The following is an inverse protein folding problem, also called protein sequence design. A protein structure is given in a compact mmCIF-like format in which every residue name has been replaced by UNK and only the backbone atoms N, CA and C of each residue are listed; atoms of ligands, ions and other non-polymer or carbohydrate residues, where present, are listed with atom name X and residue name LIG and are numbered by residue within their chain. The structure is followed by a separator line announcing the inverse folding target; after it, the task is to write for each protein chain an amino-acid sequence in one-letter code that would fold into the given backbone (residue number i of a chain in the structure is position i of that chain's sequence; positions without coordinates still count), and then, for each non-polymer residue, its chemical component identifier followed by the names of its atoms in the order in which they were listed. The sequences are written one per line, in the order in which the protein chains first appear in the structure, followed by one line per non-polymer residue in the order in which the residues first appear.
data_IF_856502217847
#
_entry.id   IF_856502217847
#
_cell.length_a   1.000
_cell.length_b   1.000
_cell.length_c   1.000
_cell.angle_alpha   90.00
_cell.angle_beta   90.00
_cell.angle_gamma   90.00
#
_symmetry.space_group_name_H-M   'P 1'
#
loop_
_entity.id
_entity.type
_entity.pdbx_description
1 polymer ?
#
# COMPACT_ATOMS: atom_id res chain seq x y z
N UNK A 1 -34.22 31.30 15.74
CA UNK A 1 -32.49 31.26 15.79
C UNK A 1 -32.15 29.52 15.76
N UNK A 2 -31.50 28.79 14.90
CA UNK A 2 -31.53 27.40 14.94
C UNK A 2 -29.55 27.28 15.46
N UNK A 3 -29.63 26.93 16.64
CA UNK A 3 -28.29 26.45 16.98
C UNK A 3 -27.52 25.54 15.96
N UNK A 4 -26.49 26.03 15.70
CA UNK A 4 -25.63 25.84 14.80
C UNK A 4 -24.56 23.98 15.76
N UNK A 5 -24.86 22.89 15.24
CA UNK A 5 -23.94 21.49 15.20
C UNK A 5 -22.88 21.57 15.35
N UNK A 6 -21.67 21.53 16.03
CA UNK A 6 -20.60 21.65 15.99
C UNK A 6 -20.18 20.42 15.37
N UNK A 7 -19.25 20.55 13.88
CA UNK A 7 -18.88 19.53 13.32
C UNK A 7 -17.61 18.75 13.70
N UNK A 8 -18.43 17.16 14.28
CA UNK A 8 -17.14 16.40 14.48
C UNK A 8 -15.62 16.18 13.53
N UNK A 9 -14.30 16.36 13.98
CA UNK A 9 -13.93 16.66 13.19
C UNK A 9 -13.45 14.94 12.52
N UNK A 10 -13.35 15.26 11.04
CA UNK A 10 -13.25 14.01 9.83
C UNK A 10 -12.32 13.63 10.25
N UNK A 11 -12.38 11.67 10.31
CA UNK A 11 -11.23 10.74 9.86
C UNK A 11 -9.95 11.30 9.41
N UNK A 12 -9.26 10.83 9.57
CA UNK A 12 -7.60 11.05 8.42
C UNK A 12 -7.82 10.63 7.19
N UNK A 13 -8.08 11.33 6.42
CA UNK A 13 -8.15 10.51 5.10
C UNK A 13 -6.53 10.11 5.11
N UNK A 14 -6.82 9.02 3.63
CA UNK A 14 -5.49 8.61 3.27
C UNK A 14 -4.29 9.63 2.46
N UNK A 15 -3.22 9.14 2.82
CA UNK A 15 -2.51 10.90 2.61
C UNK A 15 -2.15 10.87 0.80
N UNK A 16 -3.18 11.49 0.66
CA UNK A 16 -2.87 12.70 -1.12
C UNK A 16 -1.11 12.65 -1.23
N UNK A 17 -0.74 11.80 -2.19
CA UNK A 17 1.05 12.38 -2.06
C UNK A 17 0.67 14.20 -2.43
N UNK A 18 0.91 15.37 -1.27
CA UNK A 18 1.09 16.23 -1.30
C UNK A 18 2.73 16.73 -1.90
N UNK A 19 2.51 17.72 -3.35
CA UNK A 19 3.11 18.50 -3.81
C UNK A 19 5.13 18.63 -2.91
N UNK A 20 5.73 18.21 -3.03
CA UNK A 20 6.90 18.87 -2.62
C UNK A 20 6.96 20.39 -2.81
N UNK A 21 7.24 21.30 -1.67
CA UNK A 21 7.00 22.69 -1.85
C UNK A 21 8.32 22.66 -2.10
N UNK A 22 8.28 23.65 -3.62
CA UNK A 22 9.40 24.42 -4.18
C UNK A 22 8.96 25.97 -3.78
N UNK A 23 10.15 26.11 -3.25
CA UNK A 23 9.63 27.78 -1.90
C UNK A 23 8.95 28.58 -3.14
N UNK A 24 9.10 28.46 -4.27
CA UNK A 24 8.20 29.57 -5.19
C UNK A 24 6.87 29.39 -5.59
N UNK A 25 5.73 30.35 -4.62
CA UNK A 25 4.79 30.53 -4.46
C UNK A 25 4.30 31.09 -6.16
N UNK A 26 3.64 30.46 -7.00
CA UNK A 26 3.03 31.62 -8.08
C UNK A 26 2.63 33.06 -8.29
N UNK A 27 2.52 33.55 -6.93
CA UNK A 27 1.78 34.68 -7.12
C UNK A 27 3.14 35.99 -6.80
N UNK A 28 3.95 35.58 -6.61
CA UNK A 28 5.59 36.68 -6.66
C UNK A 28 6.32 36.79 -8.05
N UNK A 29 5.87 38.31 -8.12
CA UNK A 29 6.40 38.16 -9.90
C UNK A 29 8.27 38.58 -9.39
N UNK A 30 8.78 37.31 -9.60
CA UNK A 30 10.54 37.31 -9.34
C UNK A 30 11.14 37.69 -10.62
N UNK A 31 11.96 38.31 -10.22
CA UNK A 31 12.67 38.66 -11.34
C UNK A 31 13.67 37.17 -11.67
N UNK A 32 14.00 37.25 -13.20
CA UNK A 32 14.38 36.11 -13.65
C UNK A 32 16.28 35.87 -13.64
N UNK A 33 16.53 37.64 -13.49
CA UNK A 33 17.41 37.65 -14.22
C UNK A 33 18.38 37.53 -12.64
N UNK A 34 17.62 38.42 -11.12
CA UNK A 34 18.24 38.05 -9.93
C UNK A 34 18.40 36.52 -10.12
N UNK A 35 17.43 35.88 -10.22
CA UNK A 35 17.63 34.56 -9.97
C UNK A 35 19.22 33.56 -10.59
N UNK A 36 18.99 34.21 -11.84
CA UNK A 36 20.04 33.84 -12.66
C UNK A 36 21.78 34.03 -11.80
N UNK A 37 21.42 35.21 -11.51
CA UNK A 37 22.42 36.04 -10.84
C UNK A 37 22.65 35.11 -9.54
N UNK A 38 21.80 35.01 -8.57
CA UNK A 38 21.63 33.99 -6.94
C UNK A 38 22.31 32.83 -8.14
N UNK A 39 22.01 32.12 -9.25
CA UNK A 39 22.14 30.73 -9.43
C UNK A 39 23.69 30.17 -9.51
N UNK A 40 24.28 32.32 -9.82
CA UNK A 40 26.00 32.13 -10.45
C UNK A 40 26.72 32.00 -9.06
N UNK A 41 25.82 32.22 -7.90
CA UNK A 41 26.85 32.62 -6.28
C UNK A 41 26.28 31.14 -5.33
N UNK A 42 25.27 30.78 -5.71
CA UNK A 42 25.09 29.32 -5.39
C UNK A 42 25.93 28.46 -5.29
N UNK A 43 26.58 27.50 -3.85
CA UNK A 43 26.79 26.36 -4.41
C UNK A 43 25.83 25.48 -3.38
N UNK A 44 24.78 25.67 -2.69
CA UNK A 44 23.95 24.77 -2.77
C UNK A 44 23.06 23.92 -3.20
N UNK A 45 23.35 22.95 -3.94
CA UNK A 45 22.11 22.10 -5.08
C UNK A 45 20.86 22.39 -4.74
N UNK A 46 19.92 22.41 -3.65
CA UNK A 46 18.56 22.65 -3.10
C UNK A 46 18.40 23.90 -3.56
N UNK A 47 18.78 25.16 -3.50
CA UNK A 47 18.66 26.45 -4.39
C UNK A 47 19.04 25.82 -5.73
N UNK A 48 20.13 25.66 -6.03
CA UNK A 48 20.24 25.05 -7.91
C UNK A 48 18.93 24.96 -8.27
N UNK A 49 18.77 23.71 -7.35
CA UNK A 49 17.22 23.06 -8.24
C UNK A 49 16.02 24.08 -7.94
N UNK A 50 16.08 24.76 -6.90
CA UNK A 50 14.84 25.75 -6.87
C UNK A 50 14.08 26.51 -7.97
N UNK A 51 15.94 26.99 -8.00
CA UNK A 51 16.03 28.38 -8.80
C UNK A 51 15.72 27.37 -10.82
N UNK A 52 16.41 26.53 -10.88
CA UNK A 52 16.29 26.19 -11.97
C UNK A 52 15.00 25.44 -12.32
N UNK A 53 14.48 24.65 -11.30
CA UNK A 53 12.70 24.30 -11.44
C UNK A 53 11.74 25.43 -11.94
N UNK A 54 12.14 26.74 -11.19
CA UNK A 54 11.06 27.61 -11.10
C UNK A 54 11.50 28.19 -12.82
N UNK A 55 12.59 27.94 -13.45
CA UNK A 55 13.42 29.07 -14.80
C UNK A 55 12.59 27.73 -15.94
N UNK A 56 12.48 26.67 -15.72
CA UNK A 56 11.51 25.69 -16.73
C UNK A 56 10.22 25.88 -16.47
N UNK A 57 9.50 25.54 -15.67
CA UNK A 57 8.15 25.74 -15.22
C UNK A 57 8.14 26.98 -16.43
N UNK A 58 8.71 28.07 -16.10
CA UNK A 58 8.41 29.62 -16.33
C UNK A 58 8.73 29.86 -18.30
N UNK A 59 9.76 28.75 -18.43
CA UNK A 59 10.22 29.38 -19.94
C UNK A 59 10.26 28.01 -20.34
N UNK A 60 10.28 27.45 -19.90
CA UNK A 60 10.56 26.06 -20.68
C UNK A 60 11.75 25.28 -20.90
N UNK A 61 12.25 24.54 -21.05
CA UNK A 61 13.51 23.73 -20.76
C UNK A 61 14.15 23.95 -21.85
N UNK A 62 13.96 24.47 -23.08
CA UNK A 62 15.11 25.02 -24.36
C UNK A 62 15.21 26.53 -24.26
N UNK A 63 14.61 27.21 -23.34
CA UNK A 63 14.86 28.86 -22.89
C UNK A 63 17.08 29.02 -22.67
N UNK A 64 17.17 29.34 -23.64
CA UNK A 64 19.12 30.22 -23.50
C UNK A 64 19.56 30.98 -22.25
N UNK A 65 19.87 30.66 -21.85
CA UNK A 65 20.75 31.83 -20.52
C UNK A 65 22.41 31.61 -20.27
N UNK A 66 22.72 32.36 -19.74
CA UNK A 66 24.08 32.75 -19.21
C UNK A 66 24.54 32.44 -17.94
N UNK A 67 24.92 31.62 -17.61
CA UNK A 67 25.50 30.81 -16.46
C UNK A 67 27.42 30.50 -16.47
N UNK A 68 27.49 31.34 -15.25
CA UNK A 68 29.60 30.91 -15.18
C UNK A 68 30.40 31.61 -16.23
N UNK A 69 29.13 33.06 -17.33
CA UNK A 69 30.05 32.86 -18.88
C UNK A 69 30.04 32.05 -19.81
N UNK A 70 28.80 31.12 -19.44
CA UNK A 70 28.71 30.41 -20.46
C UNK A 70 27.47 30.47 -21.27
N UNK A 71 27.19 30.45 -22.37
CA UNK A 71 26.14 29.93 -22.86
C UNK A 71 25.60 28.51 -22.81
N UNK A 72 24.16 28.80 -22.38
CA UNK A 72 23.69 27.23 -22.27
C UNK A 72 21.78 27.42 -22.26
N UNK A 73 21.38 25.96 -22.31
CA UNK A 73 19.60 25.74 -22.13
C UNK A 73 19.44 25.36 -20.62
N UNK A 74 18.28 25.75 -19.88
CA UNK A 74 17.52 25.30 -18.85
C UNK A 74 17.92 23.78 -18.80
N UNK A 75 17.85 23.28 -20.23
CA UNK A 75 18.00 22.03 -20.17
C UNK A 75 19.69 20.82 -19.69
N UNK A 76 20.16 21.70 -20.38
CA UNK A 76 21.48 21.70 -20.08
C UNK A 76 22.10 21.40 -18.47
N UNK A 77 21.50 22.62 -17.98
CA UNK A 77 21.34 23.14 -16.32
C UNK A 77 20.90 22.32 -15.66
N UNK A 78 19.70 21.88 -16.32
CA UNK A 78 19.02 20.12 -15.59
C UNK A 78 19.58 19.29 -15.67
N UNK A 79 20.46 18.98 -16.88
CA UNK A 79 21.00 16.88 -16.74
C UNK A 79 22.44 17.47 -16.09
N UNK A 80 23.03 18.60 -15.72
CA UNK A 80 24.21 18.94 -15.22
C UNK A 80 23.40 18.73 -13.11
N UNK A 81 22.38 19.55 -12.95
CA UNK A 81 22.14 18.99 -11.73
C UNK A 81 21.41 17.43 -11.28
N UNK A 82 20.44 16.92 -12.89
CA UNK A 82 20.66 15.64 -12.34
C UNK A 82 22.10 14.66 -12.14
N UNK A 83 22.74 14.48 -12.86
CA UNK A 83 24.89 14.10 -12.63
C UNK A 83 25.12 14.75 -11.54
N UNK A 84 24.72 15.70 -10.75
CA UNK A 84 25.41 16.28 -9.51
C UNK A 84 24.34 15.35 -8.62
N UNK A 85 23.60 15.70 -8.37
CA UNK A 85 22.07 15.08 -7.79
C UNK A 85 22.23 13.24 -7.47
N UNK A 86 22.94 12.45 -8.36
CA UNK A 86 23.23 11.20 -8.62
C UNK A 86 24.72 10.92 -7.64
N UNK A 87 25.69 11.85 -7.55
CA UNK A 87 26.77 11.93 -7.43
C UNK A 87 26.54 11.64 -5.66
N UNK A 88 25.81 13.01 -5.17
CA UNK A 88 25.81 13.64 -4.05
C UNK A 88 24.61 12.79 -3.70
N UNK A 89 23.79 11.50 -4.21
CA UNK A 89 22.97 10.79 -3.29
C UNK A 89 21.75 11.24 -3.00
N UNK A 90 21.68 12.58 -3.80
CA UNK A 90 20.10 12.93 -3.42
C UNK A 90 18.81 12.91 -3.96
N UNK A 91 18.26 11.51 -3.69
CA UNK A 91 17.24 10.92 -4.42
C UNK A 91 16.24 11.60 -5.25
N UNK A 92 15.67 12.56 -4.19
CA UNK A 92 14.33 12.58 -3.82
C UNK A 92 14.82 14.06 -5.43
N UNK A 93 16.00 14.63 -5.31
CA UNK A 93 16.37 15.42 -6.74
C UNK A 93 16.85 14.50 -7.93
N UNK A 94 17.12 13.76 -7.65
CA UNK A 94 16.91 12.48 -8.93
C UNK A 94 16.04 12.27 -9.43
N UNK A 95 15.05 11.74 -8.71
CA UNK A 95 13.40 11.65 -9.45
C UNK A 95 12.56 12.68 -9.79
N UNK A 96 12.70 14.00 -9.35
CA UNK A 96 12.34 15.15 -9.52
C UNK A 96 13.08 15.17 -11.12
N UNK A 97 14.51 15.89 -10.87
CA UNK A 97 15.54 16.03 -12.40
C UNK A 97 15.17 15.06 -13.46
N UNK A 98 15.07 13.68 -13.24
CA UNK A 98 14.43 12.66 -14.31
C UNK A 98 13.66 13.16 -14.72
N UNK A 99 12.23 13.14 -13.92
CA UNK A 99 10.69 13.74 -14.11
C UNK A 99 10.95 14.66 -15.06
N UNK A 100 11.15 16.01 -14.57
CA UNK A 100 11.60 17.17 -15.52
C UNK A 100 12.14 17.22 -16.95
N UNK A 101 13.15 16.00 -17.09
CA UNK A 101 13.79 15.97 -18.53
C UNK A 101 13.38 14.63 -18.95
N UNK A 102 11.88 14.08 -18.74
CA UNK A 102 10.58 13.31 -19.05
C UNK A 102 12.21 12.49 -19.63
N UNK A 103 12.57 11.72 -18.41
CA UNK A 103 14.02 10.42 -18.52
C UNK A 103 12.99 9.09 -18.66
N UNK A 104 13.11 8.26 -19.44
CA UNK A 104 12.46 7.01 -19.73
C UNK A 104 13.05 5.73 -18.97
N UNK A 105 12.89 4.73 -18.39
CA UNK A 105 13.86 3.62 -17.78
C UNK A 105 13.70 2.22 -19.11
N UNK A 106 15.24 2.40 -19.17
CA UNK A 106 15.93 1.58 -20.31
C UNK A 106 14.85 0.27 -20.51
N UNK A 107 14.62 -0.63 -19.38
CA UNK A 107 13.53 -1.51 -19.19
C UNK A 107 12.37 -1.44 -19.04
N UNK A 108 11.73 -0.50 -19.28
CA UNK A 108 10.26 -0.42 -18.66
C UNK A 108 9.26 -1.65 -19.59
N UNK A 109 9.50 -0.97 -20.75
CA UNK A 109 8.31 -1.51 -21.46
C UNK A 109 8.63 -2.93 -21.32
N UNK A 110 10.09 -3.72 -20.79
CA UNK A 110 10.22 -5.32 -20.79
C UNK A 110 9.71 -5.57 -19.71
N UNK A 111 9.51 -4.37 -18.26
CA UNK A 111 9.40 -5.19 -17.05
C UNK A 111 7.77 -5.25 -16.75
N UNK A 112 6.88 -4.14 -17.44
CA UNK A 112 5.51 -4.35 -17.83
C UNK A 112 4.87 -5.54 -18.44
N UNK A 113 5.71 -5.69 -19.60
CA UNK A 113 5.45 -7.29 -20.28
C UNK A 113 5.91 -8.35 -19.28
N UNK A 114 6.54 -8.28 -18.61
CA UNK A 114 6.81 -9.64 -17.27
C UNK A 114 5.83 -9.77 -16.60
N UNK A 115 5.15 -8.64 -15.92
CA UNK A 115 3.91 -8.77 -15.43
C UNK A 115 2.74 -9.17 -15.83
N UNK A 116 2.55 -8.43 -17.26
CA UNK A 116 1.23 -9.00 -17.92
C UNK A 116 1.60 -10.44 -18.99
N UNK A 117 2.16 -10.86 -18.55
CA UNK A 117 2.48 -12.39 -19.00
C UNK A 117 2.08 -13.15 -18.22
N UNK A 118 2.24 -13.05 -16.92
CA UNK A 118 2.19 -13.40 -15.58
C UNK A 118 0.74 -13.42 -15.19
N UNK A 119 -0.07 -12.77 -15.97
CA UNK A 119 -1.65 -12.81 -15.34
C UNK A 119 -1.80 -11.56 -14.59
N UNK A 120 -1.10 -10.33 -14.98
CA UNK A 120 -1.35 -9.22 -14.11
C UNK A 120 -1.81 -8.66 -14.63
N UNK A 121 -2.63 -7.39 -14.43
CA UNK A 121 -2.97 -6.00 -15.03
C UNK A 121 -2.19 -5.26 -14.44
N UNK A 122 -2.11 -4.16 -14.75
CA UNK A 122 -1.06 -3.08 -14.49
C UNK A 122 -2.20 -1.61 -14.56
N UNK A 123 -2.13 -1.00 -13.21
CA UNK A 123 -2.72 0.09 -13.51
C UNK A 123 -1.70 1.22 -12.91
N UNK A 124 -1.63 2.64 -13.26
CA UNK A 124 -0.98 3.70 -13.01
C UNK A 124 -1.65 4.84 -12.43
N UNK A 125 -1.64 5.67 -11.85
CA UNK A 125 -1.94 6.86 -11.54
C UNK A 125 -3.12 6.65 -9.99
N UNK A 126 -3.59 7.49 -9.53
CA UNK A 126 -4.77 7.22 -8.45
C UNK A 126 -6.32 7.15 -8.92
N UNK A 127 -6.74 5.80 -8.59
CA UNK A 127 -8.57 5.77 -9.24
C UNK A 127 -9.50 7.09 -8.96
N UNK A 128 -9.25 7.73 -7.80
CA UNK A 128 -10.37 9.00 -7.22
C UNK A 128 -9.36 10.38 -8.38
N UNK A 129 -8.10 10.11 -9.39
CA UNK A 129 -8.21 11.05 -10.45
C UNK A 129 -8.07 10.98 -11.51
N UNK A 130 -7.15 9.79 -11.84
CA UNK A 130 -6.96 9.41 -13.79
C UNK A 130 -6.09 8.23 -13.63
N UNK A 131 -6.55 7.08 -12.98
CA UNK A 131 -5.84 5.96 -12.77
C UNK A 131 -6.27 5.26 -14.29
N UNK A 132 -5.27 5.36 -15.33
CA UNK A 132 -5.27 3.93 -16.72
C UNK A 132 -4.50 2.60 -16.08
N UNK A 133 -5.44 1.91 -17.09
CA UNK A 133 -5.45 0.21 -16.84
C UNK A 133 -4.54 0.14 -17.93
N UNK A 134 -3.25 -1.11 -18.06
CA UNK A 134 -2.47 -1.17 -19.73
C UNK A 134 -2.64 -2.79 -19.02
N UNK A 135 -3.67 -3.07 -19.90
CA UNK A 135 -3.74 -4.51 -20.01
C UNK A 135 -3.18 -5.37 -21.27
N UNK A 136 -2.22 -5.15 -21.79
CA UNK A 136 -1.58 -5.71 -23.07
C UNK A 136 -0.31 -4.84 -23.34
N UNK A 137 0.92 -5.38 -23.50
CA UNK A 137 2.09 -4.67 -23.45
C UNK A 137 2.41 -3.65 -24.42
N UNK A 138 3.18 -2.33 -24.17
CA UNK A 138 3.30 -1.41 -25.14
C UNK A 138 4.28 -0.96 -25.10
N UNK A 139 4.01 -0.18 -26.28
CA UNK A 139 5.86 -0.17 -26.73
C UNK A 139 6.55 1.09 -25.63
N UNK A 140 7.98 1.42 -25.51
CA UNK A 140 8.38 1.88 -24.46
C UNK A 140 8.13 3.77 -24.01
N UNK A 141 7.71 4.33 -25.59
CA UNK A 141 8.01 5.52 -25.29
C UNK A 141 6.39 5.77 -25.19
N UNK A 142 5.10 4.86 -25.78
CA UNK A 142 3.69 4.76 -25.38
C UNK A 142 3.90 5.53 -24.13
N UNK A 143 4.19 3.88 -23.33
CA UNK A 143 3.93 3.50 -21.52
C UNK A 143 4.49 5.00 -20.99
N UNK A 144 5.92 5.35 -20.84
CA UNK A 144 6.44 6.24 -20.32
C UNK A 144 5.41 7.95 -20.31
N UNK A 145 4.76 8.11 -21.68
CA UNK A 145 4.09 9.01 -22.22
C UNK A 145 2.74 9.13 -21.46
N UNK A 146 1.89 7.62 -21.68
CA UNK A 146 1.43 7.41 -20.23
C UNK A 146 0.92 7.79 -18.96
N UNK A 147 2.64 7.36 -18.32
CA UNK A 147 3.14 7.64 -16.67
C UNK A 147 2.91 8.96 -16.56
N UNK A 148 3.32 9.82 -17.50
CA UNK A 148 4.31 11.09 -17.57
C UNK A 148 2.54 12.11 -17.49
N UNK A 149 1.50 11.57 -18.52
CA UNK A 149 0.71 12.16 -18.68
C UNK A 149 -0.74 11.65 -17.57
N UNK A 150 -0.39 10.84 -17.02
CA UNK A 150 -1.09 10.41 -15.80
C UNK A 150 -0.77 11.08 -14.35
N UNK A 151 0.45 11.49 -14.15
CA UNK A 151 1.06 11.98 -13.26
C UNK A 151 1.02 13.45 -13.03
N UNK A 152 1.18 14.06 -14.57
CA UNK A 152 0.74 15.71 -15.25
C UNK A 152 2.21 16.75 -14.73
N UNK A 153 1.59 17.56 -13.25
CA UNK A 153 2.87 18.11 -13.24
C UNK A 153 3.78 17.29 -12.03
N UNK A 154 3.35 16.15 -11.48
CA UNK A 154 4.12 15.13 -10.26
C UNK A 154 4.65 14.70 -11.22
N UNK A 155 6.11 15.29 -11.62
CA UNK A 155 6.92 14.47 -12.50
C UNK A 155 7.50 13.52 -11.60
N UNK A 156 7.57 13.80 -10.27
CA UNK A 156 8.95 12.84 -9.03
C UNK A 156 7.89 12.09 -9.03
N UNK A 157 6.72 11.81 -8.55
CA UNK A 157 6.08 10.66 -8.89
C UNK A 157 5.80 9.96 -9.98
N UNK A 158 5.63 10.02 -11.39
CA UNK A 158 5.95 9.81 -12.42
C UNK A 158 7.04 8.79 -13.11
N UNK A 159 8.58 9.10 -11.89
CA UNK A 159 9.48 8.69 -12.43
C UNK A 159 9.82 7.43 -10.92
N UNK A 160 9.98 7.50 -9.95
CA UNK A 160 9.03 6.09 -8.84
C UNK A 160 7.90 5.46 -9.27
N UNK A 161 7.04 5.97 -10.48
CA UNK A 161 6.51 4.91 -10.84
C UNK A 161 7.00 4.07 -12.15
N UNK A 162 7.82 4.82 -12.77
CA UNK A 162 9.06 3.83 -13.61
C UNK A 162 9.74 2.82 -13.09
N UNK A 163 10.60 2.89 -11.78
CA UNK A 163 11.52 3.05 -10.67
C UNK A 163 10.37 1.40 -10.31
N UNK A 164 9.32 1.28 -9.33
CA UNK A 164 8.60 0.97 -8.78
C UNK A 164 8.01 -0.28 -9.99
N UNK A 165 7.97 0.04 -11.28
CA UNK A 165 7.72 -1.33 -11.65
C UNK A 165 8.53 -2.17 -12.22
N UNK A 166 10.24 -1.73 -12.44
CA UNK A 166 11.04 -2.70 -12.48
C UNK A 166 11.29 -2.87 -10.89
N UNK A 167 10.99 -2.96 -10.15
CA UNK A 167 11.11 -3.70 -8.88
C UNK A 167 9.61 -5.04 -8.72
N UNK A 168 8.76 -4.54 -9.43
CA UNK A 168 7.71 -5.31 -9.05
C UNK A 168 7.94 -6.16 -10.17
N UNK A 169 8.66 -5.83 -11.64
CA UNK A 169 8.86 -7.22 -12.73
C UNK A 169 9.66 -8.08 -11.92
N UNK A 170 11.54 -7.10 -11.40
CA UNK A 170 11.94 -8.03 -10.22
C UNK A 170 11.55 -9.36 -9.45
N UNK A 171 10.42 -8.98 -8.72
CA UNK A 171 10.03 -9.82 -7.76
C UNK A 171 9.14 -10.21 -8.05
N UNK A 172 8.45 -10.33 -9.33
CA UNK A 172 7.26 -11.83 -9.83
C UNK A 172 8.02 -12.21 -10.37
N UNK A 173 9.54 -12.44 -10.97
CA UNK A 173 10.58 -13.18 -11.61
C UNK A 173 10.88 -14.45 -10.46
N UNK A 174 11.83 -12.98 -9.06
CA UNK A 174 12.47 -14.08 -7.95
C UNK A 174 11.04 -14.30 -7.16
N UNK A 175 10.36 -13.73 -6.85
CA UNK A 175 9.38 -14.39 -5.48
C UNK A 175 7.49 -14.48 -5.80
N UNK A 176 7.46 -15.25 -6.75
CA UNK A 176 6.07 -14.93 -7.31
C UNK A 176 5.01 -15.40 -6.47
N UNK A 177 5.46 -15.90 -5.76
CA UNK A 177 4.04 -16.28 -4.45
C UNK A 177 3.94 -14.46 -3.64
N UNK A 178 4.36 -13.46 -3.60
CA UNK A 178 3.47 -12.30 -3.35
C UNK A 178 2.85 -11.82 -3.91
N UNK A 179 2.90 -12.32 -5.37
CA UNK A 179 1.61 -11.93 -6.26
C UNK A 179 0.60 -13.08 -6.21
N UNK A 180 0.25 -14.39 -5.25
CA UNK A 180 -0.46 -14.55 -5.54
C UNK A 180 -1.90 -14.25 -5.11
N UNK A 181 -3.26 -14.73 -6.51
CA UNK A 181 -4.60 -14.17 -6.13
C UNK A 181 -4.48 -12.55 -6.27
N UNK A 182 -3.50 -11.81 -6.34
CA UNK A 182 -3.49 -10.42 -7.27
C UNK A 182 -4.00 -10.40 -8.41
N UNK A 183 -4.65 -9.92 -8.88
CA UNK A 183 -4.94 -9.70 -10.80
C UNK A 183 -4.54 -8.48 -11.23
N UNK A 184 -4.44 -7.39 -10.23
CA UNK A 184 -4.31 -6.09 -10.94
C UNK A 184 -3.15 -5.35 -9.89
N UNK A 185 -1.76 -4.89 -10.23
CA UNK A 185 -1.26 -4.17 -9.59
C UNK A 185 -1.23 -2.69 -9.76
N UNK A 186 -1.43 -2.25 -8.70
CA UNK A 186 -2.23 -0.94 -9.16
C UNK A 186 -0.90 -0.50 -8.77
N UNK A 187 0.02 0.23 -9.39
CA UNK A 187 1.11 0.94 -8.78
C UNK A 187 0.84 2.05 -7.87
N UNK A 188 0.05 3.30 -8.27
CA UNK A 188 -0.69 4.36 -7.55
C UNK A 188 -0.89 4.27 -6.03
N UNK A 189 -1.78 3.49 -6.42
CA UNK A 189 -2.15 2.79 -4.64
C UNK A 189 -0.46 1.92 -4.05
N UNK A 190 0.25 1.03 -4.66
CA UNK A 190 1.56 0.70 -3.79
C UNK A 190 1.87 2.08 -3.47
N UNK A 191 1.91 3.14 -3.83
CA UNK A 191 2.88 4.24 -3.40
C UNK A 191 2.41 5.16 -2.31
N UNK A 192 0.88 4.82 -2.97
CA UNK A 192 0.23 5.50 -1.39
C UNK A 192 0.32 4.38 -0.48
N UNK A 193 0.13 3.46 0.24
CA UNK A 193 0.18 2.05 0.83
C UNK A 193 1.73 2.42 1.54
N UNK A 194 2.85 2.57 0.83
CA UNK A 194 3.95 2.99 1.14
C UNK A 194 4.24 3.97 1.79
N UNK A 195 3.91 5.55 1.74
CA UNK A 195 3.79 6.35 1.95
C UNK A 195 3.12 6.56 3.55
N UNK A 196 1.90 5.68 3.70
CA UNK A 196 1.17 5.74 4.75
C UNK A 196 1.71 5.12 5.57
N UNK A 197 2.55 3.75 5.67
CA UNK A 197 3.49 2.97 6.35
C UNK A 197 4.50 3.41 6.75
N UNK A 198 5.49 4.49 6.40
CA UNK A 198 6.20 5.43 6.15
C UNK A 198 5.65 6.36 7.15
N UNK A 199 4.66 6.86 6.99
CA UNK A 199 3.79 8.16 8.01
C UNK A 199 3.54 7.32 9.32
N UNK A 200 3.03 6.34 9.60
CA UNK A 200 2.83 5.64 10.75
C UNK A 200 3.72 4.81 11.34
N UNK A 201 4.99 4.70 10.87
CA UNK A 201 6.58 4.35 11.23
C UNK A 201 7.12 5.39 11.84
N UNK A 202 6.99 6.63 11.35
CA UNK A 202 7.92 7.77 11.36
C UNK A 202 6.67 9.11 12.47
N UNK A 203 5.33 8.58 12.52
CA UNK A 203 4.39 9.59 13.12
C UNK A 203 4.52 10.51 13.00
N UNK A 204 4.43 10.53 11.21
CA UNK A 204 4.62 11.64 11.07
C UNK A 204 3.86 12.21 9.88
N UNK A 205 3.48 13.70 9.31
CA UNK A 205 2.48 13.48 8.66
C UNK A 205 2.89 12.89 7.26
N UNK A 206 1.33 12.80 6.66
CA UNK A 206 1.57 12.27 4.64
C UNK A 206 2.29 13.35 4.21
N UNK A 207 2.49 14.47 4.03
CA UNK A 207 3.41 14.98 3.39
C UNK A 207 4.78 14.99 3.92
N UNK A 208 5.19 14.92 4.84
CA UNK A 208 6.18 14.83 5.39
C UNK A 208 6.98 12.91 4.95
N UNK A 209 5.93 11.77 4.52
CA UNK A 209 6.08 10.77 4.83
C UNK A 209 6.51 10.72 2.83
N UNK A 210 5.46 11.49 2.68
CA UNK A 210 6.08 11.77 1.08
C UNK A 210 6.95 11.94 0.64
N UNK A 211 7.83 13.22 1.16
CA UNK A 211 9.00 13.43 0.99
C UNK A 211 10.45 12.59 1.07
N UNK A 212 9.62 11.82 2.31
CA UNK A 212 10.71 10.98 2.40
C UNK A 212 10.78 9.50 1.96
N UNK A 213 9.81 9.30 1.47
CA UNK A 213 9.46 7.76 0.41
C UNK A 213 10.25 8.50 -0.88
N UNK A 214 10.20 9.47 -1.56
CA UNK A 214 11.05 10.40 -2.33
C UNK A 214 12.24 10.64 -2.39
N UNK A 215 12.74 10.70 -0.76
CA UNK A 215 14.30 10.84 -0.76
C UNK A 215 14.64 8.85 -0.47
N UNK A 216 14.04 8.07 -0.49
CA UNK A 216 15.10 6.83 -0.01
C UNK A 216 15.93 6.39 -1.30
N UNK A 217 17.12 5.50 -0.58
CA UNK A 217 17.53 5.46 -2.28
C UNK A 217 17.27 4.28 -2.72
N UNK A 218 17.31 3.64 -3.89
CA UNK A 218 16.75 2.41 -5.33
C UNK A 218 17.13 1.18 -4.02
N UNK A 219 17.82 1.07 -3.21
CA UNK A 219 17.98 0.03 -2.31
C UNK A 219 17.08 -0.26 -1.37
N UNK A 220 16.70 1.22 -0.42
CA UNK A 220 16.01 1.11 0.51
C UNK A 220 14.03 1.33 -0.25
N UNK A 221 14.08 1.92 -1.08
CA UNK A 221 13.06 2.01 -1.92
C UNK A 221 12.54 0.07 -2.18
N UNK A 222 13.15 -0.38 -2.87
CA UNK A 222 13.32 -1.48 -2.98
C UNK A 222 12.75 -2.38 -2.15
N UNK A 223 13.72 -2.35 -0.57
CA UNK A 223 13.21 -3.13 0.66
C UNK A 223 11.89 -2.59 0.97
N UNK A 224 10.99 -1.37 1.10
CA UNK A 224 10.02 -1.21 1.57
C UNK A 224 9.12 -2.29 0.92
N UNK A 225 9.15 -1.67 -0.52
CA UNK A 225 8.47 -2.16 -1.48
C UNK A 225 8.63 -3.96 -1.23
N UNK A 226 9.38 -4.77 -0.94
CA UNK A 226 9.22 -5.77 -0.58
C UNK A 226 8.78 -6.40 0.74
N UNK A 227 8.70 -5.38 2.17
CA UNK A 227 7.99 -5.58 3.02
C UNK A 227 6.84 -4.89 3.23
N UNK A 228 5.87 -4.05 1.73
CA UNK A 228 4.64 -3.95 1.67
C UNK A 228 4.08 -4.97 1.07
N UNK A 229 4.66 -5.57 -0.01
CA UNK A 229 4.35 -6.77 -0.39
C UNK A 229 4.24 -8.12 -0.14
N UNK A 230 5.07 -8.66 1.07
CA UNK A 230 5.24 -9.74 2.20
C UNK A 230 4.41 -9.25 3.16
N UNK A 231 3.55 -8.47 3.69
CA UNK A 231 3.46 -7.96 4.59
C UNK A 231 4.18 -8.04 5.93
N UNK A 232 5.61 -7.83 5.77
CA UNK A 232 6.58 -8.14 7.02
C UNK A 232 6.56 -6.72 7.45
N UNK A 233 6.75 -6.60 8.85
CA UNK A 233 7.07 -5.45 9.62
C UNK A 233 8.57 -5.09 9.39
N UNK A 234 8.62 -3.68 9.45
CA UNK A 234 9.97 -3.38 9.22
C UNK A 234 10.27 -2.13 10.36
N UNK A 235 11.20 -1.98 10.38
CA UNK A 235 12.00 -0.64 11.38
C UNK A 235 12.81 0.35 10.35
N UNK A 236 12.35 1.72 10.64
CA UNK A 236 13.03 2.73 9.99
C UNK A 236 14.45 3.44 11.13
N UNK A 237 15.28 3.53 10.58
CA UNK A 237 16.31 4.39 11.50
C UNK A 237 16.43 5.32 10.66
N UNK A 238 16.38 6.69 11.47
CA UNK A 238 16.95 7.52 10.57
C UNK A 238 18.63 7.26 11.37
N UNK A 239 19.34 7.53 10.27
CA UNK A 239 21.00 7.82 10.06
C UNK A 239 21.61 9.11 10.47
N UNK A 240 21.96 9.85 11.13
CA UNK A 240 22.30 11.24 10.85
C UNK A 240 24.13 10.67 9.88
N UNK A 241 23.75 11.43 8.90
CA UNK A 241 24.81 11.41 8.50
C UNK A 241 26.35 12.86 8.89
N UNK A 242 27.32 12.23 8.83
CA UNK A 242 28.71 13.20 10.34
C UNK A 242 28.96 14.33 9.21
N UNK A 243 28.31 14.51 7.72
CA UNK A 243 28.81 15.74 7.19
C UNK A 243 27.35 16.67 6.24
N UNK A 244 26.13 16.61 6.73
CA UNK A 244 25.13 17.30 6.40
C UNK A 244 23.83 17.57 7.49
N UNK A 245 23.27 18.08 7.40
CA UNK A 245 21.80 18.24 8.34
C UNK A 245 20.68 17.43 7.60
N UNK A 246 21.02 16.66 6.66
CA UNK A 246 19.70 15.97 6.26
C UNK A 246 20.29 14.65 6.79
N UNK A 247 18.81 13.87 7.70
CA UNK A 247 19.11 12.77 8.54
C UNK A 247 18.26 11.36 7.02
N UNK A 248 19.34 10.36 6.63
CA UNK A 248 19.22 9.48 5.51
C UNK A 248 18.53 8.02 6.69
N UNK A 249 17.13 7.70 5.91
CA UNK A 249 16.22 7.11 6.31
C UNK A 249 16.69 5.43 5.91
N UNK A 250 16.88 4.50 6.85
CA UNK A 250 17.28 3.08 6.73
C UNK A 250 16.43 2.35 7.38
N UNK A 251 15.38 1.49 5.89
CA UNK A 251 14.54 0.42 6.05
C UNK A 251 15.13 -0.61 6.39
N UNK A 252 14.94 -1.21 7.79
CA UNK A 252 15.56 -2.92 8.22
C UNK A 252 14.36 -3.51 8.12
N UNK A 253 14.28 -5.18 7.84
CA UNK A 253 13.32 -6.04 8.44
C UNK A 253 13.33 -5.69 10.13
N UNK A 254 12.56 -6.02 10.67
CA UNK A 254 12.12 -5.98 11.92
C UNK A 254 12.33 -7.68 11.73
N UNK A 255 13.04 -8.29 12.75
CA UNK A 255 13.76 -10.09 12.94
C UNK A 255 12.59 -10.78 13.53
N UNK A 256 11.42 -11.04 12.88
CA UNK A 256 10.82 -12.30 13.98
C UNK A 256 11.73 -13.30 14.47
N UNK A 257 11.24 -13.59 15.67
CA UNK A 257 12.07 -15.42 15.75
C UNK A 257 12.55 -16.51 15.34
N UNK A 258 11.57 -16.43 14.57
CA UNK A 258 11.61 -17.56 13.55
C UNK A 258 12.78 -17.49 12.70
N UNK A 259 13.32 -16.02 12.00
CA UNK A 259 14.46 -15.91 11.13
C UNK A 259 16.22 -16.21 11.86
N UNK A 260 15.51 -15.78 13.26
CA UNK A 260 16.98 -16.15 14.05
C UNK A 260 17.18 -17.90 14.22
N UNK A 261 16.41 -18.35 14.47
CA UNK A 261 15.97 -19.92 14.40
C UNK A 261 16.43 -20.69 12.87
N UNK A 262 16.27 -20.08 12.11
CA UNK A 262 16.82 -20.51 10.60
C UNK A 262 18.30 -20.35 10.17
N UNK A 263 19.13 -19.54 10.77
CA UNK A 263 20.06 -19.12 10.94
C UNK A 263 20.87 -20.30 11.59
N UNK A 264 20.53 -20.00 12.80
CA UNK A 264 21.32 -20.50 14.15
C UNK A 264 21.36 -22.37 13.13
N UNK A 265 20.44 -22.80 12.60
CA UNK A 265 20.21 -24.12 12.40
C UNK A 265 21.22 -24.80 10.94
N UNK A 266 21.69 -23.51 10.34
CA UNK A 266 22.87 -23.97 9.20
C UNK A 266 24.26 -23.82 9.93
N UNK A 267 24.72 -23.14 10.68
CA UNK A 267 26.07 -23.42 11.07
C UNK A 267 26.21 -23.76 12.80
N UNK A 268 26.43 -24.82 12.43
CA UNK A 268 26.59 -26.16 13.57
C UNK A 268 28.40 -26.28 12.99
N UNK A 269 29.30 -26.18 13.59
CA UNK A 269 30.45 -26.75 13.72
C UNK A 269 31.38 -26.42 15.24
N UNK A 270 31.58 -27.32 15.29
CA UNK A 270 31.90 -27.39 17.28
C UNK A 270 33.17 -26.97 17.85
N UNK A 271 33.74 -26.20 17.34
CA UNK A 271 34.95 -25.67 17.35
C UNK A 271 35.08 -24.34 17.30
N UNK A 272 34.86 -23.03 18.08
CA UNK A 272 35.60 -21.90 18.25
C UNK A 272 34.49 -21.50 19.45
N UNK A 273 34.79 -21.91 20.68
CA UNK A 273 34.06 -21.71 21.96
C UNK A 273 34.99 -20.30 23.22
N UNK A 274 36.08 -20.36 22.38
CA UNK A 274 36.84 -19.60 23.38
C UNK A 274 37.99 -18.51 22.71
N UNK A 275 37.14 -17.48 22.35
CA UNK A 275 37.56 -16.11 21.63
C UNK A 275 36.75 -15.33 21.54
N UNK A 276 35.75 -14.49 22.25
CA UNK A 276 34.47 -13.92 22.28
C UNK A 276 34.24 -13.42 23.26
N UNK A 277 34.64 -13.33 24.88
CA UNK A 277 34.41 -13.36 26.19
C UNK A 277 34.77 -11.98 26.51
N UNK A 278 35.05 -10.92 25.38
CA UNK A 278 35.92 -9.96 25.84
C UNK A 278 35.50 -8.68 25.35
N UNK A 279 34.56 -8.54 24.98
CA UNK A 279 33.49 -7.17 24.48
C UNK A 279 32.44 -6.99 23.97
N UNK A 280 31.88 -7.84 25.29
CA UNK A 280 30.13 -7.77 25.15
C UNK A 280 29.86 -6.48 26.59
N UNK A 281 29.67 -5.17 25.95
CA UNK A 281 29.00 -4.29 26.66
C UNK A 281 27.79 -5.00 27.51
N UNK A 282 27.42 -4.32 29.05
CA UNK A 282 25.99 -4.97 29.21
C UNK A 282 24.84 -4.01 28.15
N UNK A 283 24.53 -5.56 27.14
CA UNK A 283 23.22 -5.22 26.39
C UNK A 283 22.18 -5.03 27.94
N UNK A 284 21.44 -3.83 28.01
CA UNK A 284 20.31 -3.06 29.29
C UNK A 284 18.96 -4.04 28.76
N UNK A 285 19.01 -4.74 29.94
CA UNK A 285 17.68 -5.60 30.55
C UNK A 285 16.27 -5.38 30.17
N UNK A 286 16.32 -3.82 29.30
CA UNK A 286 15.20 -3.25 28.93
C UNK A 286 14.38 -3.98 27.17
N UNK A 287 15.31 -4.34 26.85
CA UNK A 287 14.83 -5.19 25.77
C UNK A 287 14.17 -6.47 25.72
N UNK A 288 13.67 -7.15 26.82
CA UNK A 288 12.94 -8.33 27.50
C UNK A 288 11.55 -7.81 27.66
N UNK A 289 11.42 -6.27 28.26
CA UNK A 289 10.09 -6.13 28.83
C UNK A 289 9.23 -5.40 27.82
N UNK A 290 9.73 -4.90 26.75
CA UNK A 290 8.64 -4.48 25.35
C UNK A 290 8.26 -5.69 24.24
N UNK A 291 8.59 -6.95 24.92
CA UNK A 291 8.17 -8.00 23.61
C UNK A 291 6.43 -8.72 23.79
N UNK A 292 6.11 -8.23 25.17
CA UNK A 292 4.58 -8.75 25.26
C UNK A 292 3.76 -7.50 25.24
N UNK A 293 4.03 -6.26 24.67
CA UNK A 293 2.78 -5.24 24.59
C UNK A 293 2.76 -4.32 22.90
N UNK A 294 3.41 -5.02 21.98
CA UNK A 294 3.24 -4.69 20.76
C UNK A 294 2.78 -5.06 19.91
N UNK A 295 1.49 -6.26 20.04
CA UNK A 295 0.85 -6.80 19.15
C UNK A 295 -0.80 -6.50 18.67
N UNK A 296 -0.83 -5.32 19.02
CA UNK A 296 -2.10 -4.07 18.97
C UNK A 296 -1.73 -3.36 18.07
N UNK A 297 -2.66 -3.44 16.85
CA UNK A 297 -2.63 -3.11 15.57
C UNK A 297 -2.30 -3.77 14.34
N UNK A 298 -1.57 -4.57 14.71
CA UNK A 298 -0.86 -5.83 13.63
C UNK A 298 -2.16 -6.56 12.42
N UNK A 299 -2.99 -6.74 13.47
CA UNK A 299 -4.39 -7.58 12.36
C UNK A 299 -4.97 -6.45 11.52
N UNK A 300 -5.03 -5.10 12.19
CA UNK A 300 -5.61 -3.91 11.43
C UNK A 300 -4.42 -3.55 10.51
N UNK A 301 -3.18 -3.39 10.03
CA UNK A 301 -2.41 -2.87 10.02
C UNK A 301 -2.23 -4.13 8.73
N UNK A 302 -2.22 -5.67 8.77
CA UNK A 302 -2.49 -6.69 7.39
C UNK A 302 -3.85 -6.38 6.69
N UNK A 303 -4.80 -6.47 7.62
CA UNK A 303 -5.94 -5.98 6.64
C UNK A 303 -6.05 -4.86 5.69
N UNK A 304 -5.25 -3.56 6.52
CA UNK A 304 -4.88 -2.55 5.50
C UNK A 304 -3.94 -2.77 4.20
N UNK A 305 -3.02 -3.33 4.20
CA UNK A 305 -2.24 -3.53 3.01
C UNK A 305 -2.61 -4.37 2.17
N UNK A 306 -3.32 -5.97 2.72
CA UNK A 306 -3.93 -6.58 1.69
C UNK A 306 -5.04 -5.82 1.09
N UNK A 307 -5.90 -5.47 2.00
CA UNK A 307 -6.83 -4.17 1.66
C UNK A 307 -6.79 -3.69 0.44
N UNK A 308 -5.79 -2.77 0.56
CA UNK A 308 -5.04 -1.76 -0.45
C UNK A 308 -4.65 -2.28 -1.85
N UNK A 309 -3.56 -3.46 -1.34
CA UNK A 309 -3.51 -4.01 -2.62
C UNK A 309 -4.34 -5.43 -3.61
N UNK A 310 -5.69 -5.56 -2.77
CA UNK A 310 -6.43 -6.30 -3.21
C UNK A 310 -5.65 -7.45 -3.53
N UNK A 311 -5.47 -8.20 -1.91
CA UNK A 311 -5.27 -9.06 -1.76
C UNK A 311 -6.28 -9.96 -1.15
N UNK A 312 -6.53 -11.22 -2.03
CA UNK A 312 -7.25 -12.15 -1.14
C UNK A 312 -6.92 -13.88 -1.17
N UNK A 313 -7.43 -14.52 -0.42
CA UNK A 313 -6.92 -15.82 0.16
C UNK A 313 -6.55 -16.98 -1.34
N UNK A 314 -5.68 -17.88 -1.55
CA UNK A 314 -5.83 -18.47 -2.11
C UNK A 314 -6.94 -19.59 -2.86
N UNK A 315 -7.32 -19.45 -4.23
CA UNK A 315 -8.52 -20.42 -4.58
C UNK A 315 -9.87 -19.35 -4.24
N UNK A 316 -9.51 -18.11 -3.89
CA UNK A 316 -11.25 -17.43 -3.57
C UNK A 316 -12.03 -17.18 -4.70
N UNK A 317 -11.54 -16.88 -5.78
CA UNK A 317 -12.51 -16.51 -6.96
C UNK A 317 -13.12 -17.88 -7.13
N UNK A 318 -12.79 -19.16 -7.40
CA UNK A 318 -13.25 -20.27 -7.77
C UNK A 318 -14.16 -20.51 -6.46
N UNK A 319 -14.23 -20.23 -5.22
CA UNK A 319 -15.22 -20.51 -4.49
C UNK A 319 -16.22 -19.28 -4.35
N UNK A 320 -15.76 -18.76 -4.55
CA UNK A 320 -16.87 -17.31 -4.37
C UNK A 320 -18.19 -17.83 -5.54
N UNK A 321 -17.26 -18.04 -6.69
CA UNK A 321 -18.20 -18.86 -7.72
C UNK A 321 -18.69 -19.85 -7.34
N UNK A 322 -18.64 -20.94 -6.24
CA UNK A 322 -19.51 -21.39 -6.37
C UNK A 322 -20.77 -21.52 -5.21
N UNK A 323 -20.29 -20.53 -4.11
CA UNK A 323 -21.42 -19.80 -3.23
C UNK A 323 -22.67 -18.90 -4.37
N UNK A 324 -21.93 -18.12 -4.88
CA UNK A 324 -22.95 -17.34 -6.00
C UNK A 324 -23.49 -18.60 -7.03
N UNK A 325 -23.07 -19.68 -7.31
CA UNK A 325 -24.20 -20.88 -8.25
C UNK A 325 -25.59 -21.30 -7.26
N UNK A 326 -25.30 -21.01 -5.50
CA UNK A 326 -26.26 -21.68 -4.64
C UNK A 326 -27.12 -20.47 -4.19
N UNK A 327 -26.99 -19.22 -4.77
CA UNK A 327 -27.84 -18.32 -4.28
C UNK A 327 -27.89 -17.38 -5.45
N UNK A 328 -29.72 -16.69 -5.12
CA UNK A 328 -30.14 -15.41 -6.19
C UNK A 328 -28.88 -14.60 -6.90
N UNK A 329 -28.21 -14.18 -5.71
CA UNK A 329 -26.75 -12.87 -5.54
C UNK A 329 -26.38 -12.35 -4.77
N UNK A 330 -25.06 -12.15 -4.46
CA UNK A 330 -24.19 -11.42 -3.65
C UNK A 330 -24.15 -10.10 -3.47
N UNK A 331 -25.17 -9.24 -2.70
CA UNK A 331 -24.82 -7.86 -2.42
C UNK A 331 -24.00 -7.50 -1.44
N UNK A 332 -22.82 -6.61 -1.65
CA UNK A 332 -21.82 -5.87 -1.31
C UNK A 332 -22.10 -4.70 -1.42
N UNK A 333 -21.94 -3.35 -0.23
CA UNK A 333 -22.17 -2.28 -0.10
C UNK A 333 -23.07 -1.75 -1.66
N UNK A 334 -24.47 -2.56 -1.81
CA UNK A 334 -25.08 -1.77 -2.88
C UNK A 334 -25.13 -1.99 -3.94
N UNK A 335 -23.83 -3.09 -3.85
CA UNK A 335 -23.76 -3.31 -5.32
C UNK A 335 -24.04 -4.88 -5.03
N UNK A 336 -24.66 -5.30 -6.62
CA UNK A 336 -25.05 -6.51 -7.15
C UNK A 336 -24.39 -7.46 -7.41
N UNK A 337 -23.98 -8.84 -7.59
CA UNK A 337 -23.41 -9.61 -7.79
C UNK A 337 -24.65 -10.90 -8.42
N UNK A 338 -24.99 -11.03 -9.50
CA UNK A 338 -26.09 -11.81 -9.85
C UNK A 338 -25.71 -13.40 -10.56
N UNK A 339 -26.46 -14.67 -9.90
CA UNK A 339 -26.12 -15.67 -10.06
C UNK A 339 -25.94 -15.80 -11.62
N UNK A 340 -26.34 -15.40 -12.25
CA UNK A 340 -26.43 -15.15 -13.91
C UNK A 340 -25.04 -15.39 -14.31
N UNK A 341 -23.86 -14.55 -13.83
CA UNK A 341 -22.15 -14.25 -13.95
C UNK A 341 -22.36 -16.29 -14.21
N UNK A 342 -22.55 -16.64 -13.20
CA UNK A 342 -22.37 -18.68 -13.30
C UNK A 342 -22.62 -19.45 -14.80
N UNK A 343 -23.44 -18.64 -15.03
CA UNK A 343 -23.68 -19.32 -16.36
C UNK A 343 -23.18 -19.02 -17.74
N UNK A 344 -22.85 -17.37 -17.35
CA UNK A 344 -21.77 -16.19 -18.22
C UNK A 344 -20.06 -17.36 -18.36
N UNK A 345 -19.97 -17.82 -17.14
CA UNK A 345 -18.35 -17.76 -16.93
C UNK A 345 -18.08 -19.09 -16.09
N UNK A 346 -17.33 -19.63 -16.49
CA UNK A 346 -16.53 -20.35 -15.29
C UNK A 346 -15.47 -20.26 -14.36
N UNK A 347 -15.52 -20.66 -13.34
CA UNK A 347 -15.19 -20.21 -11.72
C UNK A 347 -13.46 -20.09 -12.04
N UNK A 348 -12.89 -20.79 -13.10
CA UNK A 348 -11.28 -20.64 -13.36
C UNK A 348 -10.90 -19.25 -14.18
N UNK A 349 -12.38 -18.78 -14.70
CA UNK A 349 -12.04 -17.37 -15.84
C UNK A 349 -11.82 -15.98 -14.75
N UNK A 350 -10.24 -15.45 -15.55
CA UNK A 350 -10.11 -14.29 -15.02
C UNK A 350 -11.08 -13.03 -15.54
N UNK A 351 -12.29 -13.13 -16.11
CA UNK A 351 -13.22 -12.24 -16.52
C UNK A 351 -14.21 -12.01 -15.42
N UNK A 352 -14.59 -13.60 -14.56
CA UNK A 352 -15.54 -13.21 -13.14
C UNK A 352 -14.60 -13.08 -12.36
N UNK A 353 -13.31 -12.58 -12.05
CA UNK A 353 -12.65 -12.88 -10.65
C UNK A 353 -12.56 -11.13 -10.95
N UNK A 354 -12.21 -10.78 -12.37
CA UNK A 354 -12.15 -8.87 -12.10
C UNK A 354 -13.72 -8.63 -12.10
N UNK A 355 -14.60 -9.46 -12.33
CA UNK A 355 -15.96 -8.73 -11.85
C UNK A 355 -16.09 -8.60 -10.15
N UNK A 356 -15.90 -9.95 -9.50
CA UNK A 356 -15.83 -9.62 -8.19
C UNK A 356 -14.82 -8.99 -7.41
N UNK A 357 -13.52 -8.55 -8.03
CA UNK A 357 -12.59 -7.56 -7.56
C UNK A 357 -13.40 -5.92 -7.71
N UNK A 358 -13.90 -6.05 -9.59
CA UNK A 358 -15.03 -4.49 -9.21
C UNK A 358 -16.14 -4.01 -8.13
N UNK A 359 -16.36 -5.51 -7.59
CA UNK A 359 -17.29 -5.11 -6.69
C UNK A 359 -16.61 -4.46 -5.35
N UNK A 360 -15.71 -5.26 -5.39
CA UNK A 360 -14.85 -5.08 -3.95
C UNK A 360 -14.04 -3.70 -3.80
N UNK A 361 -13.68 -3.15 -5.00
CA UNK A 361 -13.26 -2.43 -5.25
C UNK A 361 -14.00 -1.16 -4.94
N UNK A 362 -15.32 -1.14 -5.31
CA UNK A 362 -16.24 0.05 -4.36
C UNK A 362 -15.97 0.48 -3.13
N UNK A 363 -15.54 -0.77 -2.27
CA UNK A 363 -15.32 -0.53 -0.87
C UNK A 363 -14.34 0.87 -0.62
N UNK A 364 -14.60 1.73 -0.09
CA UNK A 364 -12.80 2.66 0.16
C UNK A 364 -12.10 2.47 0.78
N UNK A 365 -12.44 1.64 2.33
CA UNK A 365 -11.67 1.46 3.10
C UNK A 365 -11.16 0.33 2.90
N UNK A 366 -9.99 0.09 3.10
CA UNK A 366 -9.00 -0.97 2.88
C UNK A 366 -9.73 -2.40 3.87
N UNK A 367 -9.29 -1.91 5.25
CA UNK A 367 -9.65 -2.79 6.32
C UNK A 367 -10.93 -3.40 6.16
N UNK A 368 -11.89 -2.83 6.19
CA UNK A 368 -13.17 -3.29 5.47
C UNK A 368 -13.48 -3.95 4.22
N UNK A 369 -13.08 -4.13 3.49
CA UNK A 369 -12.78 -4.38 1.71
C UNK A 369 -12.09 -5.89 2.66
N UNK A 370 -11.31 -6.16 3.37
CA UNK A 370 -10.85 -7.60 3.99
C UNK A 370 -11.71 -8.11 4.73
N UNK A 371 -12.65 -7.02 5.96
CA UNK A 371 -13.88 -8.20 6.27
C UNK A 371 -14.36 -8.78 5.51
N UNK A 372 -15.11 -8.36 3.96
CA UNK A 372 -16.08 -8.18 3.53
C UNK A 372 -15.54 -9.97 2.53
N UNK A 373 -14.20 -9.76 2.71
CA UNK A 373 -12.85 -10.61 1.80
C UNK A 373 -13.38 -12.10 2.50
N UNK A 374 -12.96 -11.80 4.19
CA UNK A 374 -12.82 -12.72 5.38
C UNK A 374 -14.81 -13.29 5.24
N UNK A 375 -15.92 -12.56 5.33
CA UNK A 375 -16.84 -12.84 5.45
C UNK A 375 -17.49 -13.44 4.25
N UNK A 376 -17.08 -13.06 3.00
CA UNK A 376 -17.10 -14.10 1.25
C UNK A 376 -16.27 -15.29 1.93
N UNK A 377 -15.40 -15.78 2.24
CA UNK A 377 -14.83 -16.92 2.51
C UNK A 377 -15.51 -17.76 3.81
N UNK A 378 -15.78 -17.40 4.71
CA UNK A 378 -17.14 -17.94 5.80
C UNK A 378 -18.46 -18.74 4.75
N UNK A 379 -19.00 -17.52 4.13
CA UNK A 379 -20.30 -17.97 2.95
C UNK A 379 -19.79 -19.50 1.69
N UNK A 380 -17.99 -19.29 1.58
CA UNK A 380 -17.75 -20.71 1.31
C UNK A 380 -17.65 -21.81 1.73
N UNK A 381 -17.65 -22.04 3.28
CA UNK A 381 -18.14 -23.12 4.05
C UNK A 381 -19.47 -24.00 3.67
N UNK A 382 -20.31 -22.99 3.76
CA UNK A 382 -22.30 -23.16 3.58
C UNK A 382 -21.74 -24.50 1.69
N UNK A 383 -21.17 -23.76 1.19
CA UNK A 383 -21.40 -24.22 -0.03
C UNK A 383 -20.24 -25.48 -0.11
N UNK A 384 -19.39 -26.13 1.05
CA UNK A 384 -18.32 -26.93 1.13
C UNK A 384 -19.71 -28.15 1.91
N UNK A 385 -20.82 -27.37 2.58
CA UNK A 385 -21.34 -28.85 3.10
C UNK A 385 -22.37 -29.19 2.92
N UNK A 386 -22.72 -28.94 1.40
CA UNK A 386 -24.12 -29.38 0.29
C UNK A 386 -25.50 -28.66 0.77
N UNK A 387 -24.95 -27.57 1.65
CA UNK A 387 -26.88 -27.18 2.32
C UNK A 387 -27.71 -27.31 0.84
N UNK A 388 -28.50 -27.94 0.94
CA UNK A 388 -29.42 -28.04 -0.05
C UNK A 388 -30.62 -26.94 -0.14
N UNK A 389 -29.91 -25.91 0.56
CA UNK A 389 -31.43 -24.68 0.22
C UNK A 389 -30.68 -23.97 -0.30
N UNK A 390 -31.33 -23.67 -1.84
CA UNK A 390 -30.86 -22.47 -2.94
C UNK A 390 -31.14 -20.93 -1.99
N UNK A 391 -30.11 -20.00 -1.77
CA UNK A 391 -30.41 -18.77 -0.94
C UNK A 391 -30.66 -17.70 -1.85
N UNK A 392 -31.68 -17.00 -1.12
CA UNK A 392 -32.09 -15.83 -1.70
C UNK A 392 -30.94 -14.66 -1.52
N UNK A 393 -31.11 -13.51 -1.96
CA UNK A 393 -29.74 -12.58 -1.98
C UNK A 393 -29.44 -12.59 -0.74
N UNK A 394 -28.10 -12.66 -0.56
CA UNK A 394 -27.56 -12.71 0.55
C UNK A 394 -26.51 -11.45 0.69
N UNK A 395 -26.95 -10.48 1.61
CA UNK A 395 -26.51 -9.44 1.93
C UNK A 395 -24.81 -10.02 2.70
N UNK A 396 -23.96 -9.29 2.24
CA UNK A 396 -22.17 -9.86 2.77
C UNK A 396 -22.09 -8.26 3.65
N UNK A 397 -22.42 -7.11 3.85
CA UNK A 397 -22.36 -6.35 4.74
C UNK A 397 -23.08 -6.77 5.68
N UNK A 398 -24.48 -6.84 5.83
CA UNK A 398 -25.33 -7.14 7.22
C UNK A 398 -24.72 -8.49 7.51
N UNK A 399 -24.03 -9.69 7.02
CA UNK A 399 -23.25 -10.20 8.28
C UNK A 399 -21.90 -9.98 8.58
N UNK A 400 -21.32 -9.00 8.06
CA UNK A 400 -20.04 -7.98 8.87
C UNK A 400 -20.52 -7.47 10.07
N UNK A 401 -21.19 -7.14 9.92
CA UNK A 401 -22.03 -6.12 10.89
C UNK A 401 -22.83 -6.63 12.07
N UNK A 402 -23.85 -7.91 11.68
CA UNK A 402 -23.74 -8.82 13.06
C UNK A 402 -22.88 -9.67 13.31
N UNK A 403 -21.52 -9.92 13.03
CA UNK A 403 -20.25 -10.46 13.29
C UNK A 403 -19.90 -9.42 14.05
N UNK A 404 -19.86 -8.24 14.18
CA UNK A 404 -19.17 -7.03 14.83
C UNK A 404 -19.97 -6.69 15.92
N UNK A 405 -21.87 -7.06 16.08
CA UNK A 405 -22.78 -7.12 16.91
C UNK A 405 -22.29 -8.24 17.75
N UNK A 406 -22.06 -9.19 17.92
CA UNK A 406 -22.00 -10.25 18.26
C UNK A 406 -20.37 -10.29 19.18
N UNK A 407 -19.31 -9.76 18.57
CA UNK A 407 -18.13 -8.83 19.36
C UNK A 407 -18.30 -8.53 19.86
N UNK A 408 -18.54 -7.06 19.87
CA UNK A 408 -19.18 -6.13 20.77
C UNK A 408 -19.93 -6.39 22.33
N UNK A 409 -20.82 -7.78 22.26
CA UNK A 409 -22.23 -8.25 23.01
C UNK A 409 -21.04 -9.22 23.61
N UNK A 410 -19.83 -9.71 23.31
CA UNK A 410 -19.14 -10.62 24.11
C UNK A 410 -18.01 -10.33 24.83
N UNK A 411 -17.38 -9.00 24.38
CA UNK A 411 -16.21 -8.51 25.01
C UNK A 411 -16.55 -7.59 26.13
N UNK A 412 -17.80 -7.27 26.59
CA UNK A 412 -18.82 -6.56 27.26
C UNK A 412 -18.52 -5.14 27.33
N UNK A 413 -17.97 -4.56 25.70
CA UNK A 413 -17.88 -3.42 25.52
C UNK A 413 -18.97 -2.39 26.32
N UNK A 414 -19.23 -1.25 27.13
CA UNK A 414 -19.80 -0.52 27.57
C UNK A 414 -20.67 0.04 26.43
N UNK A 415 -21.88 0.92 26.25
CA UNK A 415 -22.38 1.29 25.04
C UNK A 415 -21.57 2.54 24.80
N UNK A 416 -21.45 3.02 26.31
CA UNK A 416 -20.52 4.24 25.78
C UNK A 416 -18.89 4.63 25.29
N UNK A 417 -18.19 3.55 25.57
CA UNK A 417 -17.15 2.91 25.12
C UNK A 417 -17.02 2.53 23.56
N UNK A 418 -18.26 2.08 22.77
CA UNK A 418 -18.44 1.60 21.56
C UNK A 418 -18.78 2.80 20.27
N UNK A 419 -18.64 4.02 20.80
CA UNK A 419 -18.76 5.48 20.16
C UNK A 419 -17.36 5.93 20.74
N UNK A 420 -16.37 4.91 21.24
CA UNK A 420 -14.84 5.56 21.13
C UNK A 420 -14.10 4.40 20.37
N UNK A 421 -14.63 3.17 20.29
CA UNK A 421 -14.26 2.35 19.66
C UNK A 421 -14.71 2.19 17.81
N UNK A 422 -15.31 3.17 17.98
CA UNK A 422 -16.28 3.02 16.53
C UNK A 422 -14.86 3.35 15.55
N UNK A 423 -14.72 1.97 14.26
CA UNK A 423 -14.46 2.60 13.63
C UNK A 423 -15.02 2.79 11.91
N UNK A 424 -14.31 2.86 10.89
CA UNK A 424 -14.68 3.03 9.67
C UNK A 424 -16.14 2.35 9.23
N UNK A 425 -16.82 2.95 8.33
CA UNK A 425 -18.05 2.18 8.31
C UNK A 425 -18.79 1.17 9.28
N UNK A 426 -19.16 2.07 10.73
CA UNK A 426 -19.68 1.54 12.17
C UNK A 426 -19.25 0.24 12.55
N UNK A 427 -17.65 -0.34 12.25
CA UNK A 427 -17.40 -1.63 12.79
C UNK A 427 -16.44 -0.94 13.78
N UNK A 428 -16.51 -1.87 15.14
CA UNK A 428 -15.37 -1.52 16.31
C UNK A 428 -13.89 -1.69 15.44
N UNK A 429 -13.01 -0.71 15.95
CA UNK A 429 -11.51 -1.03 15.38
C UNK A 429 -11.26 -2.07 16.04
N UNK A 430 -11.29 -2.77 17.45
CA UNK A 430 -10.70 -3.71 18.22
C UNK A 430 -11.35 -4.91 17.25
N UNK A 431 -12.60 -4.78 16.62
CA UNK A 431 -12.96 -6.10 15.53
C UNK A 431 -12.02 -5.98 14.22
N UNK A 432 -11.97 -4.58 13.81
CA UNK A 432 -10.67 -4.80 12.69
C UNK A 432 -9.24 -5.32 13.41
N UNK A 433 -9.07 -5.60 14.45
CA UNK A 433 -7.86 -5.23 14.79
C UNK A 433 -7.78 -7.33 15.77
N UNK A 434 -8.65 -7.57 15.35
CA UNK A 434 -9.42 -8.92 16.04
C UNK A 434 -8.23 -10.32 14.97
N UNK A 435 -7.90 -11.04 15.42
CA UNK A 435 -7.02 -12.11 14.50
C UNK A 435 -8.10 -12.74 13.72
N UNK A 436 -7.83 -13.30 12.40
CA UNK A 436 -8.59 -14.24 11.97
C UNK A 436 -9.32 -14.99 12.79
N UNK A 437 -8.40 -16.22 13.39
CA UNK A 437 -8.70 -17.81 13.85
C UNK A 437 -8.80 -16.80 15.08
N UNK A 438 -9.29 -18.15 15.75
CA UNK A 438 -9.37 -18.23 17.27
C UNK A 438 -10.50 -18.13 17.70
N UNK A 439 -10.96 -18.17 19.04
CA UNK A 439 -12.36 -18.59 20.06
C UNK A 439 -12.94 -17.14 19.74
N UNK A 440 -12.40 -15.87 19.51
CA UNK A 440 -11.97 -14.69 19.38
C UNK A 440 -11.85 -13.81 18.37
N UNK A 441 -11.90 -14.55 17.26
CA UNK A 441 -11.26 -14.05 16.19
C UNK A 441 -12.45 -13.96 15.29
N UNK A 442 -12.39 -12.88 14.30
CA UNK A 442 -12.88 -12.74 13.02
C UNK A 442 -13.89 -13.69 12.30
N UNK A 443 -13.20 -14.68 11.67
CA UNK A 443 -13.76 -15.96 10.86
C UNK A 443 -14.93 -16.75 12.21
N UNK A 444 -14.41 -16.79 13.39
CA UNK A 444 -15.90 -17.45 14.48
C UNK A 444 -16.76 -16.48 14.49
N UNK A 445 -16.48 -15.02 14.74
CA UNK A 445 -17.70 -14.34 14.70
C UNK A 445 -18.94 -14.23 13.23
N UNK A 446 -17.87 -14.30 12.42
CA UNK A 446 -18.25 -14.09 11.08
C UNK A 446 -19.08 -15.71 10.85
N UNK A 447 -18.74 -16.72 11.23
CA UNK A 447 -19.37 -18.23 11.11
C UNK A 447 -20.39 -17.91 12.23
N UNK A 448 -20.61 -17.42 13.56
CA UNK A 448 -21.88 -17.42 14.60
C UNK A 448 -23.02 -16.13 13.61
N UNK A 449 -22.31 -15.46 12.93
CA UNK A 449 -23.08 -14.12 12.23
C UNK A 449 -23.99 -15.13 11.29
N UNK A 450 -23.27 -15.74 10.78
CA UNK A 450 -23.53 -16.36 9.23
C UNK A 450 -25.04 -17.76 9.96
N UNK A 451 -24.51 -18.34 10.74
CA UNK A 451 -25.46 -19.45 11.63
C UNK A 451 -26.61 -18.42 11.83
N UNK A 452 -26.41 -17.10 12.52
CA UNK A 452 -28.17 -16.72 12.90
C UNK A 452 -28.48 -16.28 11.84
N UNK A 453 -28.31 -15.61 10.84
CA UNK A 453 -29.04 -15.30 9.30
C UNK A 453 -29.04 -16.30 8.74
N UNK A 454 -28.84 -17.66 8.69
CA UNK A 454 -29.56 -18.86 7.88
C UNK A 454 -30.06 -19.36 8.79
N UNK A 455 -30.52 -19.24 9.67
CA UNK A 455 -31.53 -20.17 10.75
C UNK A 455 -30.83 -21.23 10.87
N UNK A 456 -29.48 -21.96 11.08
CA UNK A 456 -28.93 -23.24 10.98
C UNK A 456 -29.18 -23.19 12.64
N UNK A 457 -28.96 -25.03 13.26
CA UNK A 457 -29.48 -24.72 14.30
C UNK A 457 -28.48 -25.15 15.15
N UNK A 458 -27.88 -24.75 16.19
CA UNK A 458 -26.90 -24.03 16.94
C UNK A 458 -26.97 -25.07 18.53
N UNK A 459 -26.35 -25.38 19.19
CA UNK A 459 -26.44 -26.15 20.04
C UNK A 459 -26.81 -25.19 21.57
N UNK A 460 -26.89 -25.61 22.50
CA UNK A 460 -27.30 -24.74 23.98
C UNK A 460 -26.24 -24.01 24.36
N UNK A 461 -24.63 -24.36 23.73
CA UNK A 461 -23.41 -23.58 24.31
C UNK A 461 -23.17 -22.68 22.87
N UNK A 462 -24.26 -22.52 21.87
CA UNK A 462 -24.21 -21.53 20.91
C UNK A 462 -22.65 -21.88 19.91
N UNK A 463 -22.42 -23.68 19.69
CA UNK A 463 -21.49 -23.73 19.12
C UNK A 463 -22.53 -24.12 17.18
N UNK A 464 -21.83 -23.52 16.69
CA UNK A 464 -22.73 -24.44 15.08
C UNK A 464 -22.16 -26.03 15.22
N UNK A 465 -23.54 -26.38 15.61
CA UNK A 465 -22.60 -27.80 15.00
C UNK A 465 -22.14 -28.64 13.81
N UNK A 466 -21.01 -28.03 12.98
CA UNK A 466 -19.78 -28.47 11.92
C UNK A 466 -19.63 -29.96 12.71
N UNK A 467 -20.61 -30.80 12.72
CA UNK A 467 -20.67 -32.54 12.14
C UNK A 467 -19.62 -32.55 10.93
N UNK A 468 -18.91 -32.33 10.97
CA UNK A 468 -17.52 -33.22 9.82
C UNK A 468 -18.37 -34.65 10.07
N UNK A 469 -19.02 -35.16 8.93
CA UNK A 469 -19.23 -36.48 8.35
C UNK A 469 -19.30 -36.18 6.57
#
# INVERSE_FOLDING_TARGET
MPQECDRAPSPVGSPILTRHKFGFTHEESVDQQELIEQLNHTEVLHEQADIIHYLVMKNGPNWKTEVGGKDCTLKELLVELYEKAGHWKQWWLVRHTAGMLKKRVEELALSATDLLVRQKQLSVGLPSVNEKVITAPLPPDELAAIIFEVYGEDLSTASLTQELLIYLAMFIRTEPKLFKEMLRLRVGLIIQVMASELARTLKCSGDEASDHLLNLSPFEMKTLLHHILSGKEFVIKAVHSEHEDESCLRVKSKKSQEEANQFARLSKSPQKKMLDLALSQPETEEEDIAMETDRQGQWLRRRRLDGALNRVPEGFYPRVWKVLSMCSGLSIEGKFLPNSLTREMTPGEFKFALRVETVLNTIPQPEYRQLMVEALIVLTMVSENEWSVKMDEIHVDKLVHEANALFIKDQDIPKESVKQCEGPTGICLHFYDSAPSGRFGTMSYLCRALANILHIPADHEGNVECNLS
#
